data_IF_099295483706
#
_entry.id   IF_099295483706
#
_cell.length_a   1.000
_cell.length_b   1.000
_cell.length_c   1.000
_cell.angle_alpha   90.00
_cell.angle_beta   90.00
_cell.angle_gamma   90.00
#
_symmetry.space_group_name_H-M   'P 1'
#
loop_
_entity.id
_entity.type
_entity.pdbx_description
1 polymer ?
#
# COMPACT_ATOMS: atom_id res chain seq x y z
N UNK A 1 -17.90 -8.09 2.20
CA UNK A 1 -16.65 -8.09 3.50
C UNK A 1 -17.33 -6.43 3.89
N UNK A 2 -17.45 -6.04 5.09
CA UNK A 2 -17.50 -4.54 5.58
C UNK A 2 -15.90 -4.01 5.32
N UNK A 3 -15.72 -3.01 4.78
CA UNK A 3 -14.69 -2.12 4.80
C UNK A 3 -13.79 -2.13 6.24
N UNK A 4 -14.32 -2.24 7.22
CA UNK A 4 -13.92 -1.55 8.47
C UNK A 4 -13.88 -0.11 8.86
N UNK A 5 -14.25 0.61 8.03
CA UNK A 5 -14.15 1.95 8.13
C UNK A 5 -15.91 2.25 8.90
N UNK A 6 -15.65 3.33 10.08
CA UNK A 6 -17.23 3.71 11.07
C UNK A 6 -17.08 4.94 11.11
N UNK A 7 -18.02 5.83 11.95
CA UNK A 7 -18.37 6.81 12.26
C UNK A 7 -16.95 7.90 12.33
N UNK A 8 -16.23 7.28 13.14
CA UNK A 8 -15.23 7.89 13.69
C UNK A 8 -13.81 7.93 13.19
N UNK A 9 -13.90 7.20 11.27
CA UNK A 9 -13.11 7.83 10.93
C UNK A 9 -13.35 9.23 10.15
N UNK A 10 -12.09 9.77 9.22
CA UNK A 10 -12.33 11.38 9.43
C UNK A 10 -13.41 11.12 7.71
N UNK A 11 -14.30 12.36 8.11
CA UNK A 11 -15.27 12.53 6.96
C UNK A 11 -14.76 13.66 5.92
N UNK A 12 -15.16 13.43 5.02
CA UNK A 12 -15.23 14.55 3.78
C UNK A 12 -16.67 15.58 4.41
N UNK A 13 -16.77 16.54 4.37
CA UNK A 13 -17.94 17.42 4.44
C UNK A 13 -18.83 17.10 3.36
N UNK A 14 -19.99 17.27 3.64
CA UNK A 14 -20.72 17.21 3.10
C UNK A 14 -21.10 18.10 1.45
N UNK A 15 -20.53 18.90 1.42
CA UNK A 15 -20.94 19.95 0.54
C UNK A 15 -19.88 19.47 -0.63
N UNK A 16 -18.73 19.02 -0.07
CA UNK A 16 -17.96 18.12 -1.29
C UNK A 16 -18.29 16.99 -1.81
N UNK A 17 -19.20 16.36 -1.32
CA UNK A 17 -19.78 15.07 -1.57
C UNK A 17 -20.08 13.39 -0.90
N UNK A 18 -19.24 14.48 0.67
CA UNK A 18 -19.45 13.51 1.61
C UNK A 18 -18.76 12.31 1.64
N UNK A 19 -18.71 10.85 2.93
CA UNK A 19 -18.02 9.74 2.43
C UNK A 19 -16.29 9.88 3.32
N UNK A 20 -15.52 8.89 2.57
CA UNK A 20 -14.47 8.69 4.27
C UNK A 20 -13.64 8.88 2.73
N UNK A 21 -12.26 9.41 2.72
CA UNK A 21 -11.02 9.69 1.86
C UNK A 21 -10.42 8.18 2.23
N UNK A 22 -10.19 7.29 1.88
CA UNK A 22 -9.65 6.22 1.91
C UNK A 22 -8.38 6.06 0.69
N UNK A 23 -7.23 5.02 0.96
CA UNK A 23 -6.26 4.44 -0.02
C UNK A 23 -7.13 2.97 0.06
N UNK A 24 -6.73 2.65 -1.64
CA UNK A 24 -6.97 1.11 -2.20
C UNK A 24 -5.63 0.99 -1.57
N UNK A 25 -5.73 -0.13 -0.57
CA UNK A 25 -5.01 -1.10 0.34
C UNK A 25 -3.67 -1.46 -0.79
N UNK A 26 -4.07 -2.40 -1.87
CA UNK A 26 -3.64 -3.43 -2.85
C UNK A 26 -2.48 -2.29 -3.71
N UNK A 27 -2.73 -1.04 -4.08
CA UNK A 27 -1.87 0.07 -4.53
C UNK A 27 -1.42 0.93 -4.05
N UNK A 28 -1.39 1.20 -2.33
CA UNK A 28 -0.32 1.68 -1.46
C UNK A 28 0.68 0.66 -1.81
N UNK A 29 0.33 -0.84 -1.46
CA UNK A 29 1.09 -1.57 -0.83
C UNK A 29 2.44 -1.89 -2.09
N UNK A 30 1.99 -1.38 -3.32
CA UNK A 30 2.18 -1.74 -4.39
C UNK A 30 4.01 -0.12 -4.88
N UNK A 31 3.05 0.76 -3.76
CA UNK A 31 4.05 2.17 -4.47
C UNK A 31 5.43 2.00 -3.44
N UNK A 32 5.58 1.10 -2.46
CA UNK A 32 6.66 1.22 -1.47
C UNK A 32 7.63 -0.19 -1.74
N UNK A 33 8.66 0.23 -3.19
CA UNK A 33 9.38 -1.14 -3.58
C UNK A 33 10.44 -0.11 -3.99
N UNK A 34 10.83 -0.32 -2.98
CA UNK A 34 13.00 1.06 -2.81
C UNK A 34 13.97 0.17 -2.03
N UNK A 35 13.87 -0.51 -1.78
CA UNK A 35 15.41 -1.36 -0.95
C UNK A 35 16.55 -1.28 -2.07
N UNK A 36 15.96 -1.88 -3.41
CA UNK A 36 17.28 -1.70 -4.28
C UNK A 36 17.50 -0.62 -5.16
N UNK A 37 17.15 0.38 -4.98
CA UNK A 37 16.76 1.82 -5.66
C UNK A 37 17.05 2.86 -4.63
N UNK A 38 17.24 2.66 -3.70
CA UNK A 38 17.45 3.78 -2.64
C UNK A 38 18.13 4.78 -2.49
N UNK A 39 19.38 4.56 -3.41
CA UNK A 39 20.22 5.91 -3.60
C UNK A 39 19.96 6.99 -4.95
N UNK A 40 19.26 6.08 -6.08
CA UNK A 40 18.30 7.09 -6.67
C UNK A 40 17.21 8.08 -5.85
N UNK A 41 16.45 7.36 -5.36
CA UNK A 41 15.12 7.72 -4.80
C UNK A 41 15.00 8.70 -3.56
N UNK A 42 16.47 8.45 -2.73
CA UNK A 42 17.12 9.65 -1.66
C UNK A 42 17.65 10.60 -2.92
N UNK A 43 18.37 10.69 -3.91
CA UNK A 43 18.69 11.87 -4.77
C UNK A 43 17.86 12.54 -5.42
N UNK A 44 16.42 11.74 -5.48
CA UNK A 44 15.79 12.63 -6.51
C UNK A 44 14.33 13.40 -4.99
N UNK A 45 14.97 13.27 -3.96
CA UNK A 45 14.27 14.37 -2.79
C UNK A 45 12.67 14.29 -2.91
N UNK A 46 11.63 13.63 -3.58
CA UNK A 46 10.77 13.40 -3.47
C UNK A 46 9.70 12.44 -2.61
N UNK A 47 8.47 12.94 -2.54
CA UNK A 47 7.45 11.67 -1.66
C UNK A 47 8.50 11.82 -0.38
N UNK A 48 8.06 10.53 0.22
CA UNK A 48 8.74 9.89 1.41
C UNK A 48 10.38 10.13 1.28
N UNK A 49 11.06 10.52 0.32
CA UNK A 49 12.22 10.69 0.64
C UNK A 49 12.63 12.15 0.83
N UNK A 50 11.69 13.44 0.79
CA UNK A 50 11.84 14.49 1.42
C UNK A 50 11.93 14.41 3.03
N UNK A 51 11.60 13.49 3.49
CA UNK A 51 11.85 13.38 4.81
C UNK A 51 13.26 13.75 5.80
N UNK A 52 13.37 13.49 6.89
CA UNK A 52 14.54 13.14 7.54
C UNK A 52 14.53 11.58 7.49
N UNK A 53 15.83 10.85 7.67
CA UNK A 53 16.10 9.68 8.01
C UNK A 53 15.20 8.55 9.16
N UNK A 54 15.30 9.36 10.22
CA UNK A 54 13.96 8.59 11.10
C UNK A 54 12.58 8.81 10.75
N UNK A 55 12.14 9.45 10.06
CA UNK A 55 10.97 9.55 9.51
C UNK A 55 10.67 8.42 7.78
N UNK A 56 11.94 8.42 7.01
CA UNK A 56 11.73 7.61 6.05
C UNK A 56 11.92 6.14 6.41
N UNK A 57 13.05 5.93 7.84
CA UNK A 57 13.10 4.82 8.07
C UNK A 57 11.68 4.15 8.70
N UNK A 58 10.80 4.52 9.60
CA UNK A 58 9.27 4.51 9.91
C UNK A 58 8.54 4.38 8.99
N UNK A 59 8.15 5.20 7.88
CA UNK A 59 7.81 5.08 6.74
C UNK A 59 8.20 3.26 6.02
N UNK A 60 9.41 3.31 5.45
CA UNK A 60 9.69 1.76 5.10
C UNK A 60 9.58 0.80 6.01
N UNK A 61 9.55 0.92 6.98
CA UNK A 61 9.70 -0.07 7.90
C UNK A 61 7.79 -0.80 8.33
N UNK A 62 6.74 0.71 8.33
CA UNK A 62 5.66 0.56 8.53
C UNK A 62 5.35 -0.14 7.19
N UNK A 63 5.63 0.14 5.41
CA UNK A 63 5.55 -0.70 4.64
C UNK A 63 5.52 -1.97 4.69
N UNK A 64 6.68 -2.41 4.74
CA UNK A 64 7.68 -4.01 4.91
C UNK A 64 6.48 -4.42 5.71
N UNK A 65 6.03 -4.28 6.97
CA UNK A 65 4.98 -4.80 7.92
C UNK A 65 3.73 -5.34 7.61
N UNK A 66 3.18 -4.05 6.51
CA UNK A 66 1.75 -3.98 5.70
C UNK A 66 1.82 -4.92 4.98
N UNK A 67 3.08 -5.23 3.85
CA UNK A 67 3.33 -6.09 3.16
C UNK A 67 3.19 -7.28 3.65
N UNK A 68 3.87 -7.70 5.21
CA UNK A 68 4.07 -8.72 5.33
C UNK A 68 2.51 -9.59 5.63
N UNK A 69 1.78 -8.46 6.70
CA UNK A 69 0.40 -8.54 6.71
C UNK A 69 -0.33 -8.96 5.62
N UNK A 70 -0.12 -8.48 4.56
CA UNK A 70 -0.85 -9.16 3.35
C UNK A 70 -0.60 -10.07 2.90
N UNK A 71 0.71 -10.38 2.90
CA UNK A 71 0.97 -11.67 2.54
C UNK A 71 0.52 -13.44 2.95
N UNK A 72 0.15 -13.21 4.59
CA UNK A 72 -0.11 -13.86 5.47
C UNK A 72 -1.46 -13.68 5.68
N UNK A 73 -2.17 -12.69 5.21
CA UNK A 73 -4.03 -12.60 5.11
C UNK A 73 -4.18 -13.46 3.76
N UNK A 74 -3.62 -12.95 2.43
CA UNK A 74 -3.83 -13.61 1.70
C UNK A 74 -2.34 -14.53 0.82
N UNK A 75 -2.51 -15.72 1.92
CA UNK A 75 -1.67 -16.14 1.57
C UNK A 75 -1.46 -16.91 -0.18
N UNK A 76 -0.46 -17.09 -0.96
CA UNK A 76 -0.37 -18.29 -1.86
C UNK A 76 -0.31 -19.89 -1.32
N UNK A 77 -1.26 -19.97 -1.93
CA UNK A 77 -0.92 -21.93 -1.99
C UNK A 77 -0.42 -22.89 -2.89
N UNK A 78 0.00 -21.92 -4.03
CA UNK A 78 0.43 -22.58 -5.29
C UNK A 78 1.86 -22.94 -4.59
N UNK A 79 2.04 -23.52 -5.26
CA UNK A 79 3.44 -24.73 -5.05
C UNK A 79 4.49 -24.53 -6.18
N UNK A 80 5.59 -24.22 -5.62
CA UNK A 80 6.68 -24.08 -6.82
C UNK A 80 7.76 -25.37 -6.85
N UNK A 81 7.86 -26.33 -7.74
CA UNK A 81 8.27 -27.14 -7.83
C UNK A 81 10.04 -27.09 -8.28
N UNK A 82 10.71 -28.15 -9.13
CA UNK A 82 11.85 -27.93 -8.90
C UNK A 82 12.69 -28.41 -10.65
N UNK A 83 13.15 -27.41 -11.18
CA UNK A 83 13.43 -28.31 -12.46
C UNK A 83 15.08 -28.50 -12.58
N UNK A 84 15.64 -29.04 -13.65
CA UNK A 84 16.77 -29.50 -13.73
C UNK A 84 17.79 -28.25 -14.16
N UNK A 85 18.78 -27.83 -13.90
CA UNK A 85 19.73 -26.59 -14.35
C UNK A 85 20.65 -27.23 -14.19
N UNK A 86 21.58 -26.11 -15.19
CA UNK A 86 22.94 -27.10 -15.77
C UNK A 86 23.17 -28.15 -16.37
N UNK A 87 23.25 -28.65 -17.47
CA UNK A 87 24.02 -29.57 -18.44
C UNK A 87 25.13 -30.53 -17.83
N UNK A 88 26.17 -29.64 -17.76
CA UNK A 88 27.58 -30.15 -17.05
C UNK A 88 27.59 -31.09 -16.00
N UNK A 89 26.48 -30.21 -14.55
CA UNK A 89 26.31 -30.82 -13.13
C UNK A 89 24.99 -30.56 -13.19
N UNK A 90 23.56 -31.50 -13.06
CA UNK A 90 22.44 -31.37 -13.16
C UNK A 90 22.56 -31.17 -11.48
N UNK A 91 21.55 -30.23 -11.54
CA UNK A 91 21.58 -29.36 -10.47
C UNK A 91 19.33 -29.12 -10.06
N UNK A 92 19.07 -29.48 -8.97
CA UNK A 92 17.87 -29.38 -8.79
C UNK A 92 17.70 -27.42 -8.73
N UNK A 93 16.93 -26.90 -9.20
CA UNK A 93 17.19 -25.76 -8.83
C UNK A 93 15.18 -24.88 -8.70
N UNK A 94 14.83 -24.09 -8.02
CA UNK A 94 13.49 -24.07 -7.92
C UNK A 94 12.80 -23.32 -9.11
N UNK A 95 11.73 -23.52 -9.68
CA UNK A 95 11.19 -23.15 -10.72
C UNK A 95 9.88 -21.93 -10.44
N UNK A 96 11.04 -20.67 -10.46
CA UNK A 96 9.62 -19.82 -9.96
C UNK A 96 8.55 -19.16 -11.30
N UNK A 97 8.79 -19.97 -12.28
CA UNK A 97 7.85 -19.69 -13.47
C UNK A 97 6.41 -20.49 -13.13
N UNK A 98 5.69 -20.33 -11.97
CA UNK A 98 4.85 -21.09 -11.78
C UNK A 98 3.38 -19.57 -11.99
N UNK A 99 2.09 -20.14 -12.73
CA UNK A 99 0.64 -19.91 -12.95
C UNK A 99 -0.17 -19.04 -11.56
N UNK A 100 -0.36 -18.21 -11.49
CA UNK A 100 -0.93 -17.58 -10.24
C UNK A 100 -2.19 -16.83 -10.89
N UNK A 101 -3.37 -17.15 -9.93
CA UNK A 101 -4.99 -16.88 -10.31
C UNK A 101 -5.14 -15.21 -9.75
N UNK A 102 -4.72 -14.31 -10.14
CA UNK A 102 -4.71 -12.70 -9.64
C UNK A 102 -5.77 -12.19 -9.72
N UNK A 103 -6.18 -11.22 -9.12
CA UNK A 103 -7.67 -10.16 -9.61
C UNK A 103 -7.09 -9.62 -10.03
N UNK A 104 -8.01 -8.82 -11.75
CA UNK A 104 -7.86 -7.78 -12.45
C UNK A 104 -7.14 -6.22 -12.16
N UNK A 105 -5.79 -6.47 -11.80
CA UNK A 105 -5.57 -5.43 -11.07
C UNK A 105 -5.77 -4.29 -11.99
N UNK A 106 -5.57 -3.55 -13.23
CA UNK A 106 -5.90 -2.79 -14.50
C UNK A 106 -7.40 -2.44 -13.67
N UNK A 107 -8.48 -3.21 -13.98
CA UNK A 107 -9.44 -3.28 -13.01
C UNK A 107 -10.06 -1.93 -11.80
N UNK A 108 -9.17 -2.55 -10.85
CA UNK A 108 -9.15 -1.79 -9.37
C UNK A 108 -8.32 -0.67 -9.70
N UNK A 109 -7.26 -0.85 -10.44
CA UNK A 109 -6.70 0.70 -10.72
C UNK A 109 -7.64 1.91 -11.08
N UNK A 110 -8.27 1.21 -12.35
CA UNK A 110 -9.43 2.56 -13.06
C UNK A 110 -10.31 2.73 -12.41
N UNK A 111 -10.66 1.87 -11.33
CA UNK A 111 -11.92 1.96 -10.49
C UNK A 111 -11.06 2.98 -9.52
N UNK A 112 -10.01 2.73 -9.06
CA UNK A 112 -9.48 3.73 -7.85
C UNK A 112 -9.42 5.49 -8.72
N UNK A 113 -8.84 5.36 -9.70
CA UNK A 113 -8.46 6.67 -10.30
C UNK A 113 -9.74 7.17 -11.23
N UNK A 114 -10.75 6.88 -10.81
CA UNK A 114 -11.98 7.60 -11.31
C UNK A 114 -12.59 8.02 -10.18
N UNK A 115 -11.72 7.79 -8.91
CA UNK A 115 -12.52 7.58 -7.40
C UNK A 115 -11.69 8.99 -6.46
N UNK A 116 -10.71 9.56 -7.48
CA UNK A 116 -9.58 9.97 -6.66
C UNK A 116 -10.36 11.28 -6.00
N UNK A 117 -9.60 11.90 -4.78
CA UNK A 117 -10.25 13.20 -4.21
C UNK A 117 -9.59 14.17 -5.54
N UNK A 118 -10.04 15.20 -5.19
CA UNK A 118 -9.92 16.45 -5.97
C UNK A 118 -8.33 16.66 -5.63
N UNK A 119 -7.51 17.10 -6.75
CA UNK A 119 -5.72 17.22 -6.97
C UNK A 119 -5.71 18.46 -6.27
N UNK A 120 -6.62 19.39 -6.11
CA UNK A 120 -6.42 20.30 -5.13
C UNK A 120 -7.53 20.43 -4.01
N UNK A 121 -6.75 20.01 -3.15
CA UNK A 121 -8.05 19.77 -1.68
C UNK A 121 -8.14 21.27 -0.81
N UNK A 122 -9.29 21.74 -0.88
CA UNK A 122 -9.63 23.02 -0.37
C UNK A 122 -9.52 22.89 1.29
N UNK A 123 -9.33 23.67 2.07
CA UNK A 123 -8.46 23.48 3.39
C UNK A 123 -9.99 23.14 4.43
N UNK A 124 -11.03 23.50 3.78
CA UNK A 124 -12.42 22.94 4.50
C UNK A 124 -12.57 21.58 4.30
N UNK A 125 -11.96 20.66 3.43
CA UNK A 125 -12.65 19.73 2.60
C UNK A 125 -12.98 18.78 3.33
N UNK A 126 -12.69 18.43 4.80
CA UNK A 126 -13.08 17.43 5.83
C UNK A 126 -13.65 18.08 7.39
N UNK A 127 -14.66 17.29 8.11
CA UNK A 127 -15.42 17.68 8.89
C UNK A 127 -13.96 17.41 10.19
N UNK A 128 -14.14 18.54 11.32
CA UNK A 128 -13.69 18.39 12.73
C UNK A 128 -14.02 16.76 13.30
N UNK A 129 -12.90 16.22 13.89
CA UNK A 129 -13.60 15.22 14.64
C UNK A 129 -14.96 15.63 15.69
N UNK A 130 -15.76 14.52 16.00
CA UNK A 130 -16.98 14.50 16.57
C UNK A 130 -16.72 14.75 18.11
N UNK A 131 -15.41 14.55 18.52
CA UNK A 131 -15.03 13.93 20.03
C UNK A 131 -13.75 14.44 19.93
N UNK A 132 -13.05 14.59 20.59
CA UNK A 132 -12.02 14.62 20.53
C UNK A 132 -11.14 13.80 21.49
N UNK A 133 -11.99 12.52 22.05
CA UNK A 133 -11.81 11.08 22.40
C UNK A 133 -11.49 10.05 21.59
N UNK A 134 -11.93 10.15 20.40
CA UNK A 134 -11.51 9.25 19.30
C UNK A 134 -9.98 9.79 18.54
N UNK A 135 -9.46 10.98 19.31
CA UNK A 135 -8.18 11.27 18.35
C UNK A 135 -7.10 10.90 19.19
N UNK A 136 -6.02 9.99 18.37
CA UNK A 136 -4.77 9.26 19.05
C UNK A 136 -3.79 10.55 19.73
N UNK A 137 -3.34 10.25 20.79
CA UNK A 137 -2.54 10.85 21.05
C UNK A 137 -1.00 10.70 20.79
N UNK A 138 -0.97 9.50 20.16
CA UNK A 138 0.16 9.22 19.37
C UNK A 138 0.38 8.43 17.84
N UNK A 139 0.78 9.14 17.03
CA UNK A 139 0.85 8.25 15.94
C UNK A 139 0.55 6.77 15.34
N UNK A 140 -0.31 6.23 15.63
CA UNK A 140 -0.70 4.94 15.07
C UNK A 140 0.53 4.04 14.24
#
# INVERSE_FOLDING_TARGET
MKSGISSDHVHVREQYGGGYPANVEGLHHLHCSLYYNYEYYQELGEGAFKNEEPILRLHVSHCLDILRQQLMCTVDVGVLGRVWWNKEDPTPFPDFNTDHKCRNFNAVRQWAFERQVPARVPEDYLESPRDLSIVHDNMP
#
